data_IF_078367767275
#
_entry.id   IF_078367767275
#
_cell.length_a   1.000
_cell.length_b   1.000
_cell.length_c   1.000
_cell.angle_alpha   90.00
_cell.angle_beta   90.00
_cell.angle_gamma   90.00
#
_symmetry.space_group_name_H-M   'P 1'
#
loop_
_entity.id
_entity.type
_entity.pdbx_description
1 polymer ?
#
# COMPACT_ATOMS: atom_id res chain seq x y z
N UNK A 1 25.84 -0.39 -0.25
CA UNK A 1 25.60 1.40 -0.77
C UNK A 1 24.71 1.31 0.61
N UNK A 2 24.92 2.98 1.25
CA UNK A 2 24.50 3.46 2.41
C UNK A 2 23.42 3.14 2.59
N UNK A 3 22.48 2.66 3.34
CA UNK A 3 20.84 2.96 4.17
C UNK A 3 20.62 4.21 3.84
N UNK A 4 19.71 4.72 2.89
CA UNK A 4 18.97 6.07 2.88
C UNK A 4 17.83 5.96 4.16
N UNK A 5 18.79 6.93 5.36
CA UNK A 5 18.08 7.22 6.21
C UNK A 5 16.90 7.87 6.01
N UNK A 6 15.78 7.65 6.81
CA UNK A 6 14.30 7.67 7.16
C UNK A 6 14.51 9.55 7.13
N UNK A 7 13.94 9.96 6.42
CA UNK A 7 13.79 11.73 6.86
C UNK A 7 12.09 11.92 7.82
N UNK A 8 12.18 12.52 8.31
CA UNK A 8 10.84 13.04 8.72
C UNK A 8 10.23 14.65 8.36
N UNK A 9 9.08 14.21 8.13
CA UNK A 9 8.12 15.85 7.55
C UNK A 9 7.10 15.41 8.58
N UNK A 10 6.06 16.74 9.09
CA UNK A 10 5.19 17.31 9.63
C UNK A 10 3.85 17.25 8.83
N UNK A 11 3.07 16.15 8.98
CA UNK A 11 1.74 15.82 8.46
C UNK A 11 0.82 16.64 9.33
N UNK A 12 -0.52 17.32 9.25
CA UNK A 12 -1.17 17.55 9.63
C UNK A 12 -1.07 17.62 11.11
N UNK A 13 -1.73 16.90 12.14
CA UNK A 13 -1.34 16.76 13.07
C UNK A 13 -0.07 16.02 14.18
N UNK A 14 0.53 15.16 12.96
CA UNK A 14 1.78 13.86 13.39
C UNK A 14 3.24 14.83 12.76
N UNK A 15 3.88 13.22 12.63
CA UNK A 15 4.94 13.29 12.15
C UNK A 15 5.37 12.44 11.21
N UNK A 16 5.37 12.17 9.84
CA UNK A 16 5.41 10.78 9.21
C UNK A 16 7.26 10.79 8.93
N UNK A 17 7.06 9.43 9.11
CA UNK A 17 8.42 9.13 8.16
C UNK A 17 8.37 8.38 7.03
N UNK A 18 9.58 8.87 6.23
CA UNK A 18 9.54 8.77 4.45
C UNK A 18 10.79 8.77 4.09
N UNK A 19 11.26 7.88 3.25
CA UNK A 19 12.47 7.96 2.63
C UNK A 19 11.98 8.84 1.06
N UNK A 20 12.86 9.21 0.17
CA UNK A 20 12.89 9.70 -1.33
C UNK A 20 14.07 9.54 -2.37
N UNK A 21 13.88 8.91 -3.22
CA UNK A 21 14.77 8.11 -4.22
C UNK A 21 14.55 8.72 -5.26
N UNK A 22 15.69 8.61 -6.14
CA UNK A 22 15.30 8.72 -7.57
C UNK A 22 15.01 10.22 -8.42
N UNK A 23 14.32 10.39 -9.13
CA UNK A 23 14.05 11.33 -10.05
C UNK A 23 13.16 11.57 -10.93
N UNK A 24 12.36 12.32 -10.92
CA UNK A 24 11.01 12.22 -12.23
C UNK A 24 9.78 12.82 -11.35
N UNK A 25 8.45 12.28 -12.01
CA UNK A 25 7.27 12.33 -11.10
C UNK A 25 6.96 11.57 -9.90
N UNK A 26 6.85 12.26 -8.77
CA UNK A 26 6.34 11.68 -7.83
C UNK A 26 6.04 10.25 -7.65
N UNK A 27 6.02 9.43 -7.15
CA UNK A 27 5.31 7.99 -7.25
C UNK A 27 5.43 7.55 -5.49
N UNK A 28 4.06 7.05 -4.79
CA UNK A 28 4.32 7.28 -3.28
C UNK A 28 3.39 5.79 -3.54
N UNK A 29 4.63 5.22 -2.71
CA UNK A 29 4.53 3.53 -2.45
C UNK A 29 3.56 3.37 -0.61
N UNK A 30 2.45 2.97 -0.63
CA UNK A 30 1.52 2.71 0.38
C UNK A 30 1.91 1.02 0.98
N UNK A 31 2.67 1.32 2.02
CA UNK A 31 2.33 -0.24 2.25
C UNK A 31 1.57 -0.92 3.42
N UNK A 32 1.70 -2.51 3.10
CA UNK A 32 0.24 -3.39 3.73
C UNK A 32 0.31 -3.13 5.62
N UNK A 33 -0.52 -3.87 5.74
CA UNK A 33 -1.10 -4.01 7.07
C UNK A 33 -0.03 -4.08 7.63
N UNK A 34 1.23 -5.33 7.66
CA UNK A 34 1.71 -5.96 8.99
C UNK A 34 3.42 -5.14 8.56
N UNK A 35 3.99 -4.70 7.19
CA UNK A 35 5.29 -4.21 7.48
C UNK A 35 5.46 -3.07 6.61
N UNK A 36 6.50 -2.06 6.90
CA UNK A 36 6.31 -0.53 7.17
C UNK A 36 6.83 -0.61 5.68
N UNK A 37 7.45 1.17 5.29
CA UNK A 37 7.97 1.31 4.30
C UNK A 37 8.88 0.00 3.47
N UNK A 38 9.63 -0.78 4.16
CA UNK A 38 10.44 -1.71 3.77
C UNK A 38 10.15 -2.91 3.28
N UNK A 39 8.83 -2.77 2.92
CA UNK A 39 8.24 -3.65 1.59
C UNK A 39 8.55 -3.57 0.22
N UNK A 40 8.85 -2.32 0.53
CA UNK A 40 9.23 -1.99 -1.16
C UNK A 40 10.67 -2.00 -1.81
N UNK A 41 11.21 -2.32 -0.56
CA UNK A 41 12.46 -2.29 -1.21
C UNK A 41 13.33 -2.80 -2.39
N UNK A 42 13.01 -4.22 -2.61
CA UNK A 42 13.21 -4.92 -3.80
C UNK A 42 12.76 -4.12 -5.20
N UNK A 43 11.49 -3.61 -5.16
CA UNK A 43 10.92 -2.99 -5.95
C UNK A 43 11.04 -1.20 -6.63
N UNK A 44 11.47 -0.71 -5.28
CA UNK A 44 11.77 0.80 -5.51
C UNK A 44 12.89 0.78 -6.13
N UNK A 45 14.23 0.00 -6.55
CA UNK A 45 14.88 0.07 -7.11
C UNK A 45 14.44 0.40 -8.63
N UNK A 46 14.10 -0.49 -8.40
CA UNK A 46 13.71 -0.48 -10.09
C UNK A 46 12.59 0.70 -11.02
N UNK A 47 12.18 1.12 -10.15
CA UNK A 47 11.53 2.49 -10.33
C UNK A 47 11.78 3.65 -10.07
N UNK A 48 12.87 3.95 -8.82
CA UNK A 48 13.65 5.15 -8.74
C UNK A 48 14.44 5.64 -10.07
N UNK A 49 14.69 4.47 -11.58
CA UNK A 49 15.34 5.33 -12.92
C UNK A 49 14.51 6.21 -13.75
N UNK A 50 12.64 6.22 -13.31
CA UNK A 50 11.71 6.68 -13.53
C UNK A 50 11.21 7.96 -12.73
N UNK A 51 10.91 7.61 -11.36
CA UNK A 51 10.43 8.36 -10.34
C UNK A 51 10.97 8.40 -9.08
N UNK A 52 10.53 9.92 -8.73
CA UNK A 52 10.92 10.48 -7.33
C UNK A 52 10.32 9.54 -6.69
N UNK A 53 10.59 8.50 -6.38
CA UNK A 53 10.02 7.23 -5.67
C UNK A 53 9.51 7.45 -3.85
N UNK A 54 8.47 8.10 -3.35
CA UNK A 54 8.46 8.04 -2.00
C UNK A 54 7.84 7.05 -1.27
N UNK A 55 8.78 6.34 -0.19
CA UNK A 55 8.03 5.52 0.78
C UNK A 55 7.69 5.69 2.38
N UNK A 56 6.94 5.19 3.07
CA UNK A 56 6.57 5.86 3.81
C UNK A 56 6.23 4.86 5.37
N UNK A 57 6.16 5.39 6.67
CA UNK A 57 5.63 4.27 7.33
C UNK A 57 4.07 5.00 7.68
N UNK A 58 3.05 4.66 7.70
CA UNK A 58 1.52 4.52 8.06
C UNK A 58 2.07 5.01 9.82
N UNK A 59 0.37 5.55 9.94
CA UNK A 59 0.33 5.64 11.73
C UNK A 59 1.06 4.67 12.30
N UNK A 60 1.33 4.57 13.68
CA UNK A 60 1.94 3.70 14.19
C UNK A 60 3.07 2.80 13.78
N UNK A 61 3.61 2.93 12.59
CA UNK A 61 4.31 1.94 12.45
C UNK A 61 5.98 3.16 13.00
N UNK A 62 7.13 2.23 12.51
CA UNK A 62 8.58 3.08 13.05
C UNK A 62 8.66 4.02 13.41
N UNK A 63 9.44 5.15 12.58
CA UNK A 63 9.51 6.51 13.24
C UNK A 63 8.25 7.61 12.97
N UNK A 64 7.18 7.19 12.78
CA UNK A 64 5.78 7.90 12.53
C UNK A 64 5.11 8.08 13.41
N UNK A 65 4.82 9.18 14.04
CA UNK A 65 4.48 9.83 15.03
C UNK A 65 3.52 10.67 15.64
N UNK A 66 2.04 9.65 15.46
CA UNK A 66 0.49 10.45 16.02
C UNK A 66 0.02 10.18 17.01
N UNK A 67 -1.10 10.63 17.97
CA UNK A 67 -1.23 11.06 19.19
C UNK A 67 -2.44 9.57 19.16
N UNK A 68 -1.96 8.71 19.99
CA UNK A 68 -2.94 7.20 19.78
C UNK A 68 -4.22 7.54 19.78
N UNK A 69 -4.84 7.02 18.84
CA UNK A 69 -6.32 7.24 18.10
C UNK A 69 -6.67 6.10 17.36
N UNK A 70 -8.06 5.79 17.87
CA UNK A 70 -8.88 4.69 16.45
C UNK A 70 -8.79 5.71 15.29
N UNK A 71 -8.66 5.01 14.24
CA UNK A 71 -8.76 5.51 13.23
C UNK A 71 -8.91 5.15 11.81
N UNK A 72 -9.64 5.35 10.62
CA UNK A 72 -10.10 4.84 9.58
C UNK A 72 -9.16 4.55 8.37
N UNK A 73 -9.44 3.70 7.37
CA UNK A 73 -9.36 4.19 5.87
C UNK A 73 -8.70 5.64 5.47
N UNK A 74 -10.07 6.12 5.61
CA UNK A 74 -9.85 7.58 5.61
C UNK A 74 -9.34 8.40 5.76
N UNK A 75 -9.30 8.19 7.29
CA UNK A 75 -7.88 9.00 8.21
C UNK A 75 -6.64 8.59 7.75
N UNK A 76 -6.24 7.54 7.08
CA UNK A 76 -5.04 7.35 6.93
C UNK A 76 -5.07 8.16 5.39
N UNK A 77 -5.98 8.03 4.13
CA UNK A 77 -5.98 8.88 2.87
C UNK A 77 -6.11 10.52 3.52
N UNK A 78 -6.21 10.76 4.16
CA UNK A 78 -6.15 11.91 4.60
C UNK A 78 -4.68 12.40 5.08
N UNK A 79 -3.93 11.54 5.52
CA UNK A 79 -2.42 11.74 6.02
C UNK A 79 -1.88 11.73 4.63
N UNK A 80 -1.93 10.83 4.08
CA UNK A 80 -1.22 10.84 2.35
C UNK A 80 -1.69 11.72 1.91
N UNK A 81 -2.98 12.60 1.73
CA UNK A 81 -2.97 13.85 0.95
C UNK A 81 -1.87 14.92 1.93
N UNK A 82 -2.20 14.94 3.04
CA UNK A 82 -0.89 15.77 4.19
C UNK A 82 0.22 15.40 3.56
N UNK A 83 0.87 14.49 3.58
CA UNK A 83 2.29 13.76 2.91
C UNK A 83 2.73 14.39 1.59
N UNK A 84 1.60 14.48 0.56
CA UNK A 84 1.68 14.85 -0.71
C UNK A 84 2.06 16.20 -0.19
N UNK A 85 1.35 16.92 -0.61
CA UNK A 85 1.33 18.55 0.71
C UNK A 85 2.40 18.89 1.07
N UNK A 86 2.88 18.47 2.16
CA UNK A 86 4.25 18.30 3.07
C UNK A 86 5.60 18.12 2.27
N UNK A 87 5.29 17.92 1.38
CA UNK A 87 6.70 17.31 0.00
C UNK A 87 6.49 18.06 -0.54
N UNK A 88 5.70 19.28 -0.78
CA UNK A 88 5.52 19.76 -2.07
C UNK A 88 4.74 19.56 -3.14
N UNK A 89 4.25 18.27 -3.26
CA UNK A 89 3.62 17.87 -4.78
C UNK A 89 2.07 18.15 -4.45
N UNK A 90 2.04 19.38 -6.21
CA UNK A 90 0.63 19.33 -6.38
C UNK A 90 -0.27 17.94 -6.40
N UNK A 91 0.10 16.94 -6.65
CA UNK A 91 -0.27 15.52 -7.43
C UNK A 91 0.93 14.60 -7.42
N UNK A 92 0.58 12.94 -7.41
CA UNK A 92 1.67 12.22 -7.31
C UNK A 92 0.68 10.80 -7.72
N UNK A 93 1.34 10.19 -7.98
CA UNK A 93 1.13 8.64 -8.50
C UNK A 93 1.12 7.92 -7.52
N UNK A 94 0.09 7.54 -7.34
CA UNK A 94 -0.27 6.73 -5.99
C UNK A 94 0.21 5.16 -5.90
N UNK A 95 0.88 3.79 -5.62
CA UNK A 95 0.49 2.28 -5.24
C UNK A 95 0.57 2.17 -4.33
N UNK A 96 -0.43 1.31 -3.94
CA UNK A 96 -1.24 0.48 -2.51
C UNK A 96 -0.74 -0.63 -2.83
N UNK A 97 -0.43 -1.46 -1.86
CA UNK A 97 -0.13 -2.54 -1.90
C UNK A 97 -0.97 -3.10 -0.44
N UNK A 98 -1.89 -4.27 -0.88
CA UNK A 98 -2.63 -5.04 0.20
C UNK A 98 -3.45 -3.96 0.66
N UNK A 99 -3.50 -3.88 2.11
CA UNK A 99 -3.90 -2.88 2.68
C UNK A 99 -3.67 -1.51 2.60
N UNK A 100 -2.53 -0.94 2.28
CA UNK A 100 -2.15 0.04 1.27
C UNK A 100 -2.99 0.45 -0.02
N UNK A 101 -3.34 -0.94 -0.43
CA UNK A 101 -4.52 -0.59 -1.59
C UNK A 101 -5.76 -0.39 -1.09
N UNK A 102 -6.24 -0.53 -0.43
CA UNK A 102 -7.39 0.13 0.47
C UNK A 102 -7.46 1.62 1.00
N UNK A 103 -6.07 1.77 1.25
CA UNK A 103 -5.80 3.24 1.76
C UNK A 103 -5.61 3.85 0.55
N UNK A 104 -5.31 4.10 -0.97
CA UNK A 104 -5.10 3.94 -1.83
C UNK A 104 -6.28 4.31 -2.98
N UNK A 105 -7.41 3.51 -2.91
CA UNK A 105 -8.63 3.64 -3.10
C UNK A 105 -9.85 4.61 -1.94
N UNK A 106 -9.51 4.43 -0.94
CA UNK A 106 -10.12 5.88 -0.20
C UNK A 106 -9.30 6.92 -0.29
N UNK A 107 -8.72 7.09 -0.85
CA UNK A 107 -7.44 8.02 -1.22
C UNK A 107 -7.98 8.85 -2.48
N UNK A 108 -8.06 7.86 -3.85
CA UNK A 108 -9.09 7.71 -5.00
C UNK A 108 -10.07 8.69 -5.59
N UNK A 109 -10.85 8.39 -4.03
CA UNK A 109 -12.17 8.86 -3.88
C UNK A 109 -12.47 9.72 -3.33
N UNK A 110 -11.47 10.52 -2.66
CA UNK A 110 -11.28 11.50 -1.41
C UNK A 110 -10.97 12.60 -2.25
N UNK A 111 -9.57 12.62 -2.61
CA UNK A 111 -8.35 13.11 -3.45
C UNK A 111 -8.22 13.32 -4.59
N UNK A 112 -9.59 12.75 -5.96
CA UNK A 112 -8.95 12.74 -6.86
C UNK A 112 -8.32 14.21 -7.41
N UNK A 113 -8.29 14.82 -7.15
CA UNK A 113 -7.92 16.65 -7.72
C UNK A 113 -6.07 15.84 -7.47
N UNK A 114 -5.29 15.77 -6.36
CA UNK A 114 -4.45 15.35 -5.59
C UNK A 114 -3.57 13.79 -6.34
N UNK A 115 -4.09 12.83 -7.32
CA UNK A 115 -3.96 11.57 -7.50
C UNK A 115 -3.53 11.97 -8.90
N UNK A 116 -2.54 11.53 -9.44
CA UNK A 116 -2.17 11.29 -10.57
C UNK A 116 -2.81 9.56 -11.82
N UNK A 117 -1.87 8.89 -11.45
CA UNK A 117 -2.23 7.89 -12.01
C UNK A 117 -2.40 6.58 -10.69
N UNK A 118 -2.96 5.51 -10.28
CA UNK A 118 -3.34 4.73 -9.54
C UNK A 118 -2.67 3.69 -9.56
N UNK A 119 -2.15 2.77 -8.85
CA UNK A 119 -1.49 1.39 -9.08
C UNK A 119 -2.31 0.85 -7.58
N UNK A 120 -3.27 -0.93 -7.81
CA UNK A 120 -3.43 -1.18 -6.32
C UNK A 120 -2.95 -2.56 -6.69
N UNK A 121 -2.50 -3.07 -5.87
CA UNK A 121 -1.36 -4.57 -5.80
C UNK A 121 -1.94 -5.35 -4.90
N UNK A 122 -2.58 -6.60 -5.46
CA UNK A 122 -2.74 -7.86 -4.54
C UNK A 122 -4.07 -6.86 -3.34
N UNK A 123 -4.51 -6.05 -3.51
CA UNK A 123 -5.81 -5.70 -2.77
C UNK A 123 -7.08 -5.61 -2.60
N UNK A 124 -8.07 -5.63 -1.93
CA UNK A 124 -9.46 -6.14 -2.34
C UNK A 124 -10.41 -4.74 -2.33
N UNK A 125 -11.52 -4.18 -2.46
CA UNK A 125 -13.13 -3.61 -2.48
C UNK A 125 -13.56 -3.15 -0.92
N UNK A 126 -13.28 -4.88 -0.40
CA UNK A 126 -14.13 -4.97 1.08
C UNK A 126 -12.82 -5.00 2.05
N UNK A 127 -13.54 -5.60 3.16
CA UNK A 127 -12.98 -6.03 4.14
C UNK A 127 -12.37 -7.29 4.28
N UNK A 128 -11.49 -8.19 4.97
CA UNK A 128 -10.48 -9.09 4.48
C UNK A 128 -11.91 -10.02 5.31
N UNK A 129 -12.16 -10.99 4.76
CA UNK A 129 -13.01 -11.97 4.84
C UNK A 129 -12.34 -13.48 5.31
N UNK A 130 -12.64 -13.86 6.65
CA UNK A 130 -12.28 -15.40 7.31
C UNK A 130 -12.50 -16.37 6.10
N UNK A 131 -13.46 -16.41 5.55
CA UNK A 131 -14.23 -17.14 5.35
C UNK A 131 -14.08 -17.47 3.53
N UNK A 132 -13.31 -16.42 3.17
CA UNK A 132 -12.50 -16.58 1.97
C UNK A 132 -11.29 -16.76 1.95
N UNK A 133 -10.61 -16.81 2.96
CA UNK A 133 -8.99 -16.92 3.01
C UNK A 133 -8.68 -18.28 4.14
N UNK A 134 -7.44 -18.97 3.57
CA UNK A 134 -7.07 -20.46 4.03
C UNK A 134 -6.06 -20.31 4.76
N UNK A 135 -5.48 -21.05 5.54
CA UNK A 135 -4.19 -21.39 5.98
C UNK A 135 -3.87 -20.11 6.99
N UNK A 136 -2.04 -20.27 6.97
CA UNK A 136 -1.77 -19.23 7.80
C UNK A 136 -2.42 -17.62 7.94
N UNK A 137 -2.87 -17.01 6.79
CA UNK A 137 -3.72 -15.98 6.63
C UNK A 137 -4.73 -16.21 7.41
N UNK A 138 -5.58 -17.11 7.46
CA UNK A 138 -6.84 -16.89 8.22
C UNK A 138 -6.87 -16.89 9.79
N UNK A 139 -5.57 -17.82 10.27
CA UNK A 139 -5.08 -18.26 11.47
C UNK A 139 -4.50 -16.57 12.43
N UNK A 140 -4.13 -16.00 11.16
CA UNK A 140 -3.76 -14.69 11.72
C UNK A 140 -5.00 -13.20 11.91
N UNK A 141 -5.80 -13.34 10.98
CA UNK A 141 -7.10 -13.08 11.15
C UNK A 141 -8.16 -13.25 12.49
N UNK A 142 -7.81 -14.77 12.66
CA UNK A 142 -8.80 -15.56 13.90
C UNK A 142 -8.07 -14.82 15.25
N UNK A 143 -6.66 -14.43 15.14
CA UNK A 143 -5.92 -13.70 16.04
C UNK A 143 -5.42 -12.48 16.25
N UNK A 144 -6.16 -11.68 15.37
CA UNK A 144 -6.33 -10.11 15.02
C UNK A 144 -8.02 -10.08 15.46
N UNK A 145 -8.83 -11.04 15.20
CA UNK A 145 -10.38 -10.62 15.61
C UNK A 145 -10.14 -10.91 16.99
N UNK A 146 -9.30 -11.51 18.03
CA UNK A 146 -9.57 -12.22 19.06
C UNK A 146 -8.72 -11.43 20.03
N UNK A 147 -7.86 -10.21 19.35
CA UNK A 147 -7.27 -9.10 20.32
C UNK A 147 -5.96 -10.04 20.66
N UNK A 148 -5.49 -11.23 20.04
CA UNK A 148 -4.32 -12.30 20.48
C UNK A 148 -3.20 -11.65 19.68
N UNK A 149 -2.25 -10.77 20.16
CA UNK A 149 -1.16 -10.18 19.88
C UNK A 149 0.24 -10.80 19.45
N UNK A 150 0.13 -11.84 20.85
CA UNK A 150 1.17 -12.97 20.73
C UNK A 150 1.06 -13.60 19.56
N UNK A 151 -0.01 -14.32 19.06
CA UNK A 151 -0.58 -15.60 18.27
C UNK A 151 -0.60 -14.73 16.73
N UNK A 152 -0.99 -13.53 16.74
CA UNK A 152 -0.75 -12.75 15.82
C UNK A 152 0.53 -12.50 15.29
N UNK A 153 1.78 -12.45 15.97
CA UNK A 153 3.05 -12.03 15.54
C UNK A 153 3.87 -13.20 15.39
N UNK A 154 3.34 -14.28 16.25
CA UNK A 154 3.76 -15.59 15.89
C UNK A 154 3.50 -16.20 14.31
N UNK A 155 2.30 -16.12 13.91
CA UNK A 155 1.88 -16.13 12.47
C UNK A 155 2.44 -15.29 11.61
N UNK A 156 2.71 -14.27 12.00
CA UNK A 156 2.96 -13.13 10.95
C UNK A 156 4.69 -13.37 10.57
N UNK A 157 5.84 -13.67 12.23
CA UNK A 157 7.03 -14.40 11.49
C UNK A 157 7.03 -15.78 10.12
N UNK A 158 5.90 -16.15 10.43
CA UNK A 158 5.28 -17.46 9.06
C UNK A 158 5.41 -16.74 8.08
N UNK A 159 4.48 -16.22 7.92
CA UNK A 159 4.04 -15.37 6.75
C UNK A 159 5.20 -14.54 5.84
N UNK A 160 6.22 -13.72 6.74
CA UNK A 160 7.21 -13.22 6.51
C UNK A 160 8.00 -14.11 5.75
N UNK A 161 8.90 -14.17 4.40
CA UNK A 161 9.72 -14.72 4.20
C UNK A 161 11.41 -14.36 4.82
N UNK A 162 12.06 -15.31 5.66
CA UNK A 162 13.36 -14.98 6.04
C UNK A 162 14.32 -13.99 4.89
N UNK A 163 13.87 -14.16 3.65
CA UNK A 163 14.47 -13.51 2.71
C UNK A 163 14.46 -12.31 2.45
N UNK A 164 13.35 -11.55 2.98
CA UNK A 164 13.56 -10.18 3.43
C UNK A 164 14.16 -9.63 4.12
N UNK A 165 15.02 -11.09 5.64
CA UNK A 165 15.90 -10.54 6.30
C UNK A 165 16.98 -10.19 6.01
N UNK A 166 17.30 -10.77 4.54
CA UNK A 166 18.82 -10.47 4.32
C UNK A 166 19.78 -8.94 3.96
N UNK A 167 19.08 -8.28 4.07
CA UNK A 167 19.35 -6.53 3.99
C UNK A 167 19.80 -6.10 5.35
N UNK A 168 19.56 -6.81 6.72
CA UNK A 168 19.50 -6.84 7.79
C UNK A 168 18.69 -5.37 8.83
N UNK A 169 17.89 -5.64 8.04
CA UNK A 169 17.04 -4.20 7.88
C UNK A 169 15.92 -4.56 9.72
N UNK A 170 16.21 -4.30 10.44
CA UNK A 170 15.15 -4.72 11.81
C UNK A 170 13.56 -4.42 11.39
N UNK A 171 13.03 -5.13 11.18
CA UNK A 171 11.49 -4.77 11.14
C UNK A 171 11.22 -3.73 12.06
N UNK A 172 11.07 -2.67 11.55
CA UNK A 172 10.93 -1.70 12.48
C UNK A 172 9.30 -1.94 13.68
N UNK A 173 9.03 -1.91 14.30
CA UNK A 173 8.02 -2.45 15.30
C UNK A 173 7.42 -1.45 15.09
N UNK A 174 6.12 -2.14 15.39
CA UNK A 174 4.68 -1.39 15.70
C UNK A 174 4.83 -0.54 17.11
N UNK A 175 4.21 0.55 16.86
CA UNK A 175 4.04 1.56 18.28
C UNK A 175 2.84 0.74 19.36
N UNK A 176 2.77 0.34 20.29
CA UNK A 176 2.13 -0.41 21.11
C UNK A 176 0.92 -1.34 20.04
N UNK A 177 0.04 -0.66 19.80
CA UNK A 177 -1.40 -1.67 19.55
C UNK A 177 -1.50 -1.32 17.91
N UNK A 178 -0.62 -0.55 17.41
CA UNK A 178 -0.71 -0.35 15.96
C UNK A 178 -0.97 -1.54 15.09
N UNK A 179 -0.49 -2.32 14.74
CA UNK A 179 -0.69 -3.55 14.10
C UNK A 179 -2.38 -3.66 14.02
N UNK A 180 -3.21 -3.56 15.66
CA UNK A 180 -4.58 -3.79 16.03
C UNK A 180 -5.30 -2.42 15.19
N UNK A 181 -4.98 -1.36 15.71
CA UNK A 181 -5.37 -0.54 15.42
C UNK A 181 -5.74 -0.10 13.49
N UNK A 182 -4.76 -0.44 12.88
CA UNK A 182 -4.42 -0.60 11.54
C UNK A 182 -5.55 -1.78 11.16
N UNK A 183 -5.83 -2.50 11.58
CA UNK A 183 -6.78 -3.82 11.11
C UNK A 183 -8.02 -3.55 11.55
N UNK A 184 -8.22 -2.46 12.71
CA UNK A 184 -9.50 -2.13 13.08
C UNK A 184 -10.16 -1.20 11.85
N UNK A 185 -8.47 -0.66 11.48
CA UNK A 185 -9.30 0.69 10.40
C UNK A 185 -9.98 -0.49 8.70
N UNK A 186 -9.57 -1.77 8.52
CA UNK A 186 -10.36 -2.16 7.27
C UNK A 186 -11.78 -2.96 7.60
N UNK A 187 -12.20 -2.42 8.64
CA UNK A 187 -13.58 -3.34 9.60
C UNK A 187 -14.35 -2.26 9.11
N UNK A 188 -14.33 -0.92 8.52
CA UNK A 188 -15.28 -0.31 7.70
C UNK A 188 -14.81 -0.06 6.48
N UNK A 189 -14.10 -0.26 5.92
CA UNK A 189 -13.73 -0.50 4.62
C UNK A 189 -14.48 -1.04 3.64
N UNK A 190 -15.34 -0.19 2.68
CA UNK A 190 -15.95 -0.87 1.73
C UNK A 190 -15.95 -0.04 0.37
N UNK A 191 -15.82 -0.31 -0.62
CA UNK A 191 -15.35 0.82 -1.69
C UNK A 191 -16.47 -0.35 -3.21
N UNK A 192 -16.76 -0.87 -2.80
CA UNK A 192 -17.93 -2.00 -3.38
C UNK A 192 -18.84 -1.06 -4.14
N UNK A 193 -19.34 -0.91 -5.62
CA UNK A 193 -20.38 0.24 -6.24
C UNK A 193 -20.06 1.35 -6.28
N UNK A 194 -18.51 1.92 -5.88
CA UNK A 194 -18.03 3.07 -5.73
C UNK A 194 -16.75 3.65 -6.68
N UNK A 195 -16.13 2.08 -6.94
CA UNK A 195 -15.13 2.51 -7.68
C UNK A 195 -15.13 2.99 -9.28
N UNK A 196 -16.24 3.13 -9.59
CA UNK A 196 -16.82 3.77 -10.78
C UNK A 196 -16.52 4.94 -10.82
N UNK A 197 -16.51 5.60 -9.41
CA UNK A 197 -16.36 7.33 -9.34
C UNK A 197 -14.10 7.51 -9.30
N UNK A 198 -13.53 6.63 -9.40
CA UNK A 198 -12.48 7.16 -9.91
C UNK A 198 -12.08 6.95 -11.24
N UNK A 199 -11.64 8.55 -11.55
CA UNK A 199 -11.41 9.05 -13.14
C UNK A 199 -9.84 8.79 -13.21
N UNK A 200 -9.04 8.32 -12.33
CA UNK A 200 -7.57 8.48 -12.32
C UNK A 200 -7.60 6.94 -13.34
N UNK A 201 -6.58 7.02 -14.61
CA UNK A 201 -6.13 5.71 -14.93
C UNK A 201 -5.17 5.14 -13.81
N UNK A 202 -5.89 2.98 -13.88
CA UNK A 202 -5.67 2.36 -12.58
C UNK A 202 -5.38 1.48 -13.59
N UNK A 203 -3.85 0.60 -12.89
CA UNK A 203 -3.43 -0.20 -12.82
C UNK A 203 -3.64 -1.34 -11.79
N UNK A 204 -4.23 -2.43 -12.01
CA UNK A 204 -4.50 -3.49 -11.05
C UNK A 204 -3.52 -4.47 -11.32
N UNK A 205 -2.74 -5.12 -9.94
CA UNK A 205 -1.87 -6.39 -9.97
C UNK A 205 -1.84 -6.86 -9.24
N UNK A 206 -2.00 -8.50 -9.44
CA UNK A 206 -2.50 -9.37 -9.11
C UNK A 206 -1.74 -11.05 -8.68
N UNK A 207 -1.28 -11.60 -7.87
CA UNK A 207 -0.69 -12.87 -7.86
C UNK A 207 -1.71 -13.17 -8.11
N UNK A 208 -1.67 -14.95 -9.46
CA UNK A 208 -2.40 -15.65 -9.83
C UNK A 208 -2.49 -16.56 -8.47
N UNK A 209 -1.83 -16.83 -7.78
CA UNK A 209 -1.35 -17.88 -6.25
C UNK A 209 -1.71 -17.42 -5.02
N UNK A 210 -2.74 -16.61 -5.35
CA UNK A 210 -2.08 -14.98 -3.62
C UNK A 210 -3.48 -16.01 -3.05
N UNK A 211 -2.91 -16.69 -1.90
CA UNK A 211 -3.69 -16.87 -0.93
C UNK A 211 -4.53 -15.86 0.08
N UNK A 212 -3.95 -15.29 -0.04
CA UNK A 212 -4.48 -14.05 0.78
C UNK A 212 -5.46 -13.04 0.69
N UNK A 213 -5.56 -12.41 -0.73
CA UNK A 213 -6.54 -11.85 -1.59
C UNK A 213 -6.84 -12.26 -2.59
N UNK A 214 -8.13 -13.09 -2.48
CA UNK A 214 -8.73 -13.68 -3.83
C UNK A 214 -8.56 -13.25 -5.02
N UNK A 215 -8.22 -14.00 -6.57
CA UNK A 215 -8.20 -13.50 -7.78
C UNK A 215 -9.47 -12.50 -7.83
N UNK A 216 -10.82 -12.88 -7.49
CA UNK A 216 -11.93 -12.12 -7.90
C UNK A 216 -11.90 -10.73 -7.54
N UNK A 217 -11.18 -10.57 -6.24
CA UNK A 217 -11.49 -9.04 -5.96
C UNK A 217 -10.63 -8.12 -6.64
N UNK A 218 -9.22 -8.82 -7.41
CA UNK A 218 -8.30 -8.11 -8.16
C UNK A 218 -9.67 -7.91 -9.55
N UNK A 219 -10.44 -8.91 -10.02
CA UNK A 219 -11.24 -8.67 -11.22
C UNK A 219 -12.27 -7.97 -10.98
N UNK A 220 -12.95 -7.80 -10.31
CA UNK A 220 -14.02 -7.54 -9.00
C UNK A 220 -13.75 -6.01 -9.66
N UNK A 221 -12.40 -5.36 -8.72
CA UNK A 221 -11.75 -4.20 -8.93
C UNK A 221 -11.75 -3.31 -10.25
N UNK A 222 -11.51 -4.28 -11.60
CA UNK A 222 -11.07 -4.43 -13.06
C UNK A 222 -12.96 -3.88 -13.57
N UNK A 223 -13.51 -4.75 -13.01
CA UNK A 223 -14.54 -4.65 -13.81
C UNK A 223 -15.26 -3.34 -13.28
N UNK A 224 -15.20 -3.09 -12.34
CA UNK A 224 -15.89 -1.13 -11.86
C UNK A 224 -14.89 -0.22 -12.15
N UNK A 225 -13.76 0.09 -12.18
CA UNK A 225 -13.01 1.03 -12.49
C UNK A 225 -12.75 1.10 -13.80
N UNK A 226 -13.36 2.24 -14.30
CA UNK A 226 -13.38 2.30 -16.03
C UNK A 226 -12.61 2.43 -16.84
N UNK A 227 -11.31 2.45 -16.10
CA UNK A 227 -10.26 3.27 -17.00
C UNK A 227 -8.99 2.42 -16.23
N UNK A 228 -9.39 1.09 -15.69
CA UNK A 228 -8.73 0.28 -15.16
C UNK A 228 -8.01 -1.02 -15.71
N UNK A 229 -6.80 -0.90 -16.16
CA UNK A 229 -6.05 -2.49 -16.62
C UNK A 229 -5.50 -3.28 -15.76
N UNK A 230 -4.89 -4.72 -16.53
CA UNK A 230 -4.87 -5.60 -15.12
C UNK A 230 -3.29 -5.77 -15.52
N UNK A 231 -2.43 -6.72 -14.66
CA UNK A 231 -1.76 -7.49 -14.74
C UNK A 231 -1.41 -8.22 -13.69
N UNK A 232 -1.54 -9.71 -13.89
CA UNK A 232 -2.45 -10.93 -13.17
C UNK A 232 -0.95 -11.61 -13.79
N UNK A 233 -0.12 -11.67 -12.58
CA UNK A 233 1.64 -12.75 -12.45
C UNK A 233 1.23 -13.99 -12.53
N UNK A 234 1.82 -15.29 -13.01
CA UNK A 234 1.64 -16.70 -13.00
C UNK A 234 2.54 -16.64 -12.23
N UNK A 235 2.65 -17.72 -11.15
CA UNK A 235 3.45 -18.24 -10.20
C UNK A 235 3.63 -17.55 -9.28
N UNK A 236 3.21 -16.49 -8.98
CA UNK A 236 3.39 -15.62 -8.07
C UNK A 236 1.72 -15.28 -6.60
N UNK A 237 2.23 -15.10 -5.99
CA UNK A 237 1.45 -14.77 -4.46
C UNK A 237 0.73 -13.69 -4.11
N UNK A 238 0.66 -13.07 -2.71
CA UNK A 238 0.53 -12.50 -2.10
C UNK A 238 1.71 -11.07 -2.52
N UNK A 239 3.19 -11.30 -2.54
CA UNK A 239 3.73 -10.16 -2.47
C UNK A 239 4.63 -9.93 -3.72
N UNK A 240 3.75 -10.03 -4.36
CA UNK A 240 3.98 -9.47 -6.27
C UNK A 240 5.32 -8.59 -5.92
N UNK A 241 5.34 -7.67 -5.12
CA UNK A 241 6.32 -7.06 -5.24
C UNK A 241 8.38 -7.21 -4.93
N UNK A 242 7.94 -8.19 -4.11
CA UNK A 242 9.25 -8.93 -3.96
C UNK A 242 9.31 -9.97 -4.63
N UNK A 243 8.34 -11.21 -5.24
CA UNK A 243 8.62 -11.91 -5.95
C UNK A 243 8.56 -11.89 -7.50
N UNK A 244 8.30 -10.60 -8.01
CA UNK A 244 8.55 -10.18 -9.10
C UNK A 244 8.65 -8.54 -9.37
N UNK A 245 9.71 -7.96 -8.77
CA UNK A 245 9.78 -6.55 -8.77
C UNK A 245 10.28 -6.10 -10.04
N UNK A 246 11.45 -6.80 -10.67
CA UNK A 246 11.53 -6.10 -12.08
C UNK A 246 10.44 -5.84 -13.41
N UNK A 247 9.32 -7.27 -13.07
CA UNK A 247 8.74 -7.13 -14.01
C UNK A 247 7.61 -6.06 -14.25
N UNK A 248 6.90 -6.25 -12.40
CA UNK A 248 5.97 -5.49 -11.77
C UNK A 248 6.42 -4.10 -12.09
N UNK A 249 7.63 -3.76 -11.98
CA UNK A 249 8.29 -1.86 -11.78
C UNK A 249 8.35 -2.21 -13.07
N UNK A 250 7.92 -2.70 -14.44
CA UNK A 250 8.17 -2.19 -15.82
C UNK A 250 6.87 -2.12 -16.64
N UNK A 251 5.86 -2.68 -16.20
CA UNK A 251 4.38 -2.72 -15.91
C UNK A 251 3.97 -1.09 -15.59
N UNK A 252 4.58 -1.15 -14.27
CA UNK A 252 4.21 0.00 -13.71
C UNK A 252 4.80 0.94 -14.23
N UNK A 253 5.95 1.67 -14.59
CA UNK A 253 6.64 2.71 -15.33
C UNK A 253 6.16 2.91 -16.19
N UNK A 254 5.73 1.91 -17.06
CA UNK A 254 5.17 1.90 -18.35
C UNK A 254 3.96 2.13 -19.02
N UNK A 255 3.11 1.97 -17.60
CA UNK A 255 1.63 2.57 -17.30
C UNK A 255 1.47 4.31 -17.18
N UNK A 256 2.18 4.43 -15.87
CA UNK A 256 2.12 5.48 -15.53
C UNK A 256 3.38 7.28 -15.85
N UNK A 257 4.02 6.28 -17.03
CA UNK A 257 4.79 7.30 -17.95
C UNK A 257 3.54 8.24 -19.28
N UNK A 258 2.92 6.82 -19.32
CA UNK A 258 1.34 7.46 -20.20
C UNK A 258 0.41 8.59 -19.56
N UNK A 259 0.73 9.10 -18.16
CA UNK A 259 -0.58 9.79 -17.26
C UNK A 259 0.63 10.95 -16.80
N UNK A 260 -0.44 11.84 -17.34
CA UNK A 260 0.44 13.55 -17.12
C UNK A 260 -0.12 13.43 -15.81
N UNK A 261 1.00 14.35 -15.01
CA UNK A 261 0.90 15.04 -13.77
C UNK A 261 0.43 16.44 -14.13
N UNK A 262 0.35 17.28 -14.74
CA UNK A 262 0.12 18.95 -15.55
C UNK A 262 -1.45 18.62 -15.73
N UNK A 263 -2.30 17.89 -16.13
CA UNK A 263 -3.56 17.76 -16.50
C UNK A 263 -4.36 17.71 -15.73
N UNK A 264 -4.95 19.01 -14.94
CA UNK A 264 -6.16 18.75 -14.72
C UNK A 264 -7.26 18.00 -15.41
N UNK A 265 -7.68 17.78 -15.74
CA UNK A 265 -8.93 16.74 -16.44
C UNK A 265 -9.99 17.67 -16.07
N UNK A 266 -10.52 18.99 -16.96
CA UNK A 266 -11.34 19.56 -17.12
C UNK A 266 -12.58 19.06 -17.08
#
# INVERSE_FOLDING_TARGET
MAEASASLVRTGAGVTSFRAEGAGPPLILVHGLQIGQELFDELRVHLEKSFTVITYDQRDRGSTAFEPSAYTTDDLADDLAALIEALGFARAHVLGASFGGMVAQAFALRHADRLGGLVLGASSQAPFRRERIAGPVADLLIALESGDEHSAAAVLAQLVPAATSAAGTSMRADRGDGLMRRFAATRGFDTRGRLGAIVARTLVIHGRDDAAVPLDDALSMVGEIRSADALLLAHCGHSWENEHPARAASAITAFLSAVSLDSVNA
#
